data_IF_922183068115
#
_entry.id   IF_922183068115
#
_cell.length_a   1.000
_cell.length_b   1.000
_cell.length_c   1.000
_cell.angle_alpha   90.00
_cell.angle_beta   90.00
_cell.angle_gamma   90.00
#
_symmetry.space_group_name_H-M   'P 1'
#
loop_
_entity.id
_entity.type
_entity.pdbx_description
1 polymer ?
#
# COMPACT_ATOMS: atom_id res chain seq x y z
N UNK A 1 -68.50 21.40 11.33
CA UNK A 1 -66.83 20.86 10.57
C UNK A 1 -65.74 21.37 10.96
N UNK A 2 -65.36 20.10 12.20
CA UNK A 2 -63.75 20.35 12.90
C UNK A 2 -63.16 18.96 12.34
N UNK A 3 -63.55 18.27 11.63
CA UNK A 3 -62.80 17.04 11.31
C UNK A 3 -62.16 16.78 9.88
N UNK A 4 -61.89 17.70 9.43
CA UNK A 4 -60.87 18.00 8.11
C UNK A 4 -59.40 18.32 8.07
N UNK A 5 -59.04 19.28 9.49
CA UNK A 5 -57.82 19.78 9.81
C UNK A 5 -56.83 18.80 10.46
N UNK A 6 -57.20 17.53 10.79
CA UNK A 6 -56.15 16.69 11.58
C UNK A 6 -55.31 15.14 10.22
N UNK A 7 -56.01 15.27 8.98
CA UNK A 7 -55.33 14.54 8.20
C UNK A 7 -54.27 14.85 7.68
N UNK A 8 -54.15 16.81 7.21
CA UNK A 8 -53.05 16.86 6.62
C UNK A 8 -52.00 17.16 7.20
N UNK A 9 -51.79 16.86 8.69
CA UNK A 9 -50.42 17.01 9.34
C UNK A 9 -50.09 16.03 9.93
N UNK A 10 -50.34 14.60 9.40
CA UNK A 10 -49.95 13.26 9.53
C UNK A 10 -49.02 12.51 8.37
N UNK A 11 -49.24 13.51 7.07
CA UNK A 11 -48.50 13.30 6.16
C UNK A 11 -47.28 14.05 5.64
N UNK A 12 -47.10 15.18 6.29
CA UNK A 12 -45.96 15.90 6.18
C UNK A 12 -44.24 14.90 6.90
N UNK A 13 -45.05 14.30 7.96
CA UNK A 13 -43.39 13.86 8.56
C UNK A 13 -43.61 12.07 8.08
N UNK A 14 -43.95 11.69 6.80
CA UNK A 14 -43.87 10.44 6.29
C UNK A 14 -43.20 10.88 4.87
N UNK A 15 -42.93 11.52 4.39
CA UNK A 15 -42.53 12.57 3.42
C UNK A 15 -40.62 12.91 3.40
N UNK A 16 -40.40 13.15 4.40
CA UNK A 16 -39.01 13.42 5.06
C UNK A 16 -38.48 11.79 4.74
N UNK A 17 -38.73 11.06 4.37
CA UNK A 17 -38.05 9.61 4.64
C UNK A 17 -37.29 8.53 3.61
N UNK A 18 -37.77 9.73 1.99
CA UNK A 18 -37.17 8.90 0.98
C UNK A 18 -35.55 9.33 0.80
N UNK A 19 -34.70 7.96 1.34
CA UNK A 19 -33.49 8.17 0.89
C UNK A 19 -32.52 8.88 0.17
N UNK A 20 -31.33 9.10 1.02
CA UNK A 20 -30.20 9.43 0.80
C UNK A 20 -29.85 8.29 0.87
N UNK A 21 -30.21 7.60 -0.61
CA UNK A 21 -29.52 6.96 -1.02
C UNK A 21 -27.94 7.07 -1.33
N UNK A 22 -26.85 6.34 -0.50
CA UNK A 22 -25.54 6.52 -0.42
C UNK A 22 -24.87 6.69 -1.91
N UNK A 23 -24.31 8.20 -2.14
CA UNK A 23 -23.20 8.43 -3.01
C UNK A 23 -22.29 7.49 -3.38
N UNK A 24 -21.61 6.47 -2.19
CA UNK A 24 -20.98 5.27 -2.36
C UNK A 24 -21.32 3.85 -3.34
N UNK A 25 -23.12 4.14 -3.15
CA UNK A 25 -23.79 2.64 -4.03
C UNK A 25 -23.93 3.23 -5.94
N UNK A 26 -23.48 4.67 -6.30
CA UNK A 26 -22.92 4.73 -7.37
C UNK A 26 -22.12 5.17 -8.04
N UNK A 27 -20.79 4.38 -7.69
CA UNK A 27 -19.61 4.22 -8.38
C UNK A 27 -19.63 3.05 -9.09
N UNK A 28 -19.67 3.51 -10.63
CA UNK A 28 -19.66 2.27 -11.79
C UNK A 28 -19.13 1.45 -11.58
N UNK A 29 -19.21 0.13 -11.95
CA UNK A 29 -18.70 -0.99 -11.84
C UNK A 29 -18.13 -1.37 -12.93
N UNK A 30 -16.59 -0.96 -12.55
CA UNK A 30 -15.88 -0.89 -13.97
C UNK A 30 -15.65 -2.68 -14.04
N UNK A 31 -15.85 -3.11 -14.95
CA UNK A 31 -16.13 -4.95 -15.19
C UNK A 31 -14.04 -5.17 -15.37
N UNK A 32 -13.73 -3.80 -16.03
CA UNK A 32 -12.35 -3.63 -16.09
C UNK A 32 -10.87 -3.77 -14.89
N UNK A 33 -11.18 -4.70 -14.00
CA UNK A 33 -10.24 -4.81 -13.44
C UNK A 33 -8.52 -4.63 -13.65
N UNK A 34 -8.58 -4.31 -14.77
CA UNK A 34 -7.10 -4.46 -15.60
C UNK A 34 -6.83 -2.72 -15.74
N UNK A 35 -5.74 -2.73 -14.87
CA UNK A 35 -5.12 -0.95 -14.72
C UNK A 35 -4.93 -0.02 -13.95
N UNK A 36 -5.94 -0.84 -12.27
CA UNK A 36 -5.78 -0.16 -10.81
C UNK A 36 -4.92 0.00 -10.62
N UNK A 37 -4.55 1.47 -10.71
CA UNK A 37 -3.32 1.74 -9.83
C UNK A 37 -3.19 2.21 -8.58
N UNK A 38 -2.17 1.61 -8.09
CA UNK A 38 -2.40 1.81 -6.12
C UNK A 38 -1.10 2.18 -5.58
N UNK A 39 -1.01 3.33 -4.95
CA UNK A 39 0.21 4.18 -4.39
C UNK A 39 0.02 3.58 -2.85
N UNK A 40 1.40 2.62 -2.61
CA UNK A 40 1.78 2.70 -1.22
C UNK A 40 3.68 3.27 -1.01
N UNK A 41 3.48 3.09 0.57
CA UNK A 41 4.87 2.72 1.30
C UNK A 41 5.58 1.73 1.76
N UNK A 42 6.38 1.78 1.19
CA UNK A 42 7.02 0.48 1.71
C UNK A 42 8.84 0.95 2.15
N UNK A 43 8.56 -0.17 3.77
CA UNK A 43 10.06 0.58 4.35
C UNK A 43 10.58 -1.05 4.86
N UNK A 44 11.62 -1.49 5.44
CA UNK A 44 12.25 -2.37 5.75
C UNK A 44 13.42 -2.12 6.62
N UNK A 45 13.74 -3.02 7.65
CA UNK A 45 14.87 -2.46 9.09
C UNK A 45 14.91 -3.78 9.80
N UNK A 46 16.13 -4.55 9.06
CA UNK A 46 16.44 -5.83 9.67
C UNK A 46 17.64 -5.38 10.74
N UNK A 47 18.29 -5.63 11.74
CA UNK A 47 18.92 -5.96 13.20
C UNK A 47 19.47 -7.20 12.96
N UNK A 48 20.65 -7.42 13.20
CA UNK A 48 21.51 -8.66 13.33
C UNK A 48 22.50 -8.17 14.24
N UNK A 49 23.01 -9.47 15.11
CA UNK A 49 23.99 -9.18 16.14
C UNK A 49 24.65 -10.55 15.85
N UNK A 50 25.76 -10.64 15.62
CA UNK A 50 26.80 -11.61 15.57
C UNK A 50 25.95 -13.02 14.29
N UNK A 51 25.83 -12.14 13.27
CA UNK A 51 25.50 -13.21 12.14
C UNK A 51 24.09 -13.49 12.63
N UNK A 52 23.06 -13.33 13.70
CA UNK A 52 22.07 -13.70 14.12
C UNK A 52 21.20 -12.92 13.70
N UNK A 53 19.95 -12.96 13.11
CA UNK A 53 18.73 -12.06 13.00
C UNK A 53 18.00 -11.66 14.16
N UNK A 54 17.93 -10.65 14.73
CA UNK A 54 17.52 -10.18 16.10
C UNK A 54 15.82 -9.99 15.58
N UNK A 55 15.53 -8.89 14.66
CA UNK A 55 14.75 -8.07 14.53
C UNK A 55 14.48 -8.09 12.99
N UNK A 56 13.51 -8.31 12.29
CA UNK A 56 13.12 -7.29 11.21
C UNK A 56 11.65 -7.30 11.36
N UNK A 57 11.55 -6.08 10.60
CA UNK A 57 10.65 -5.01 10.58
C UNK A 57 10.21 -4.96 8.87
N UNK A 58 9.27 -5.26 8.23
CA UNK A 58 8.31 -5.01 7.17
C UNK A 58 7.11 -4.04 7.00
N UNK A 59 6.79 -3.22 6.67
CA UNK A 59 5.68 -2.29 6.33
C UNK A 59 5.54 -2.27 5.10
N UNK A 60 4.01 -2.48 4.25
CA UNK A 60 3.63 -1.97 3.69
C UNK A 60 1.91 -1.37 3.44
N UNK A 61 2.11 -0.38 3.62
CA UNK A 61 0.87 1.27 3.62
C UNK A 61 -0.03 1.83 2.67
N UNK A 62 -0.52 1.93 2.53
CA UNK A 62 -1.38 3.10 1.73
C UNK A 62 -0.73 4.53 1.95
N UNK A 63 -0.52 5.40 1.25
CA UNK A 63 -0.25 6.95 1.12
C UNK A 63 -1.46 7.28 1.60
N UNK A 64 -1.46 8.82 2.73
CA UNK A 64 -2.53 9.29 2.79
C UNK A 64 -2.97 10.58 1.70
N UNK A 65 -2.05 10.78 1.48
CA UNK A 65 -1.88 11.68 0.39
C UNK A 65 -1.48 11.40 -1.29
N UNK A 66 -2.60 10.65 -1.96
CA UNK A 66 -2.17 10.47 -3.45
C UNK A 66 -2.05 11.71 -4.30
N UNK A 67 -0.83 11.50 -4.81
CA UNK A 67 -0.02 12.76 -5.63
C UNK A 67 0.08 12.61 -6.49
N UNK A 68 -0.65 11.08 -7.48
CA UNK A 68 -0.45 10.71 -8.88
C UNK A 68 1.02 11.06 -9.25
N UNK A 69 1.44 11.65 -10.66
CA UNK A 69 2.48 11.72 -11.27
C UNK A 69 2.98 13.30 -10.96
N UNK A 70 2.60 14.06 -10.17
CA UNK A 70 2.69 15.34 -9.67
C UNK A 70 3.82 15.68 -8.84
N UNK A 71 5.00 15.36 -9.36
CA UNK A 71 6.51 15.83 -8.38
C UNK A 71 7.10 14.29 -8.67
N UNK A 72 6.77 13.58 -8.77
CA UNK A 72 7.23 12.19 -8.95
C UNK A 72 7.34 11.49 -10.07
N UNK A 73 8.84 10.97 -10.14
CA UNK A 73 9.03 10.31 -11.62
C UNK A 73 9.52 8.97 -11.39
N UNK A 74 9.24 7.79 -12.28
CA UNK A 74 9.63 6.43 -12.14
C UNK A 74 11.17 6.30 -11.92
N UNK A 75 11.73 5.91 -10.68
CA UNK A 75 13.42 5.40 -10.86
C UNK A 75 13.90 4.09 -11.07
N UNK A 76 13.21 3.24 -11.01
CA UNK A 76 12.80 2.07 -11.51
C UNK A 76 11.42 0.67 -11.56
N UNK A 77 11.83 0.18 -12.18
CA UNK A 77 10.45 -0.67 -12.39
C UNK A 77 11.17 -2.09 -12.18
N UNK A 78 9.85 -3.05 -11.62
CA UNK A 78 9.86 -4.60 -11.47
C UNK A 78 8.60 -5.58 -11.19
N UNK A 79 8.74 -6.56 -11.66
CA UNK A 79 7.47 -7.49 -11.82
C UNK A 79 7.57 -8.26 -10.69
N UNK A 80 6.39 -8.32 -9.99
CA UNK A 80 6.44 -9.56 -8.99
C UNK A 80 5.30 -10.35 -9.39
N UNK A 81 5.42 -11.69 -8.90
CA UNK A 81 4.80 -12.92 -9.25
C UNK A 81 3.51 -12.82 -8.59
N UNK A 82 2.52 -13.07 -8.99
CA UNK A 82 1.15 -12.98 -8.62
C UNK A 82 0.49 -14.21 -9.02
N UNK A 83 1.20 -14.86 -10.12
CA UNK A 83 0.01 -15.83 -10.49
C UNK A 83 -0.72 -17.51 -10.19
N UNK A 84 0.39 -17.32 -8.87
CA UNK A 84 -0.04 -18.38 -7.71
C UNK A 84 -1.57 -17.81 -6.59
N UNK A 85 -1.93 -16.79 -6.85
CA UNK A 85 -2.73 -16.34 -6.33
C UNK A 85 -4.09 -16.12 -6.87
N UNK A 86 -5.14 -16.47 -6.33
CA UNK A 86 -7.03 -15.97 -7.14
C UNK A 86 -6.95 -14.70 -6.91
N UNK A 87 -7.31 -14.21 -7.97
CA UNK A 87 -7.12 -12.51 -8.49
C UNK A 87 -8.89 -12.15 -7.68
N UNK A 88 -8.75 -11.17 -6.71
CA UNK A 88 -9.76 -10.62 -6.16
C UNK A 88 -10.33 -9.32 -6.96
N UNK A 89 -11.81 -8.97 -6.21
CA UNK A 89 -12.80 -8.14 -6.73
C UNK A 89 -11.67 -6.44 -6.21
N UNK A 90 -11.39 -6.46 -4.76
CA UNK A 90 -10.78 -5.00 -4.21
C UNK A 90 -9.24 -5.44 -4.90
N UNK A 91 -8.79 -4.86 -5.72
CA UNK A 91 -7.63 -4.86 -6.71
C UNK A 91 -6.68 -3.86 -5.33
N UNK A 92 -7.17 -2.80 -4.97
CA UNK A 92 -5.91 -2.05 -3.90
C UNK A 92 -5.80 -2.70 -2.35
N UNK A 93 -6.68 -3.57 -2.32
CA UNK A 93 -6.32 -4.61 -1.14
C UNK A 93 -5.57 -6.13 -1.70
N UNK A 94 -5.93 -6.45 -2.80
CA UNK A 94 -5.32 -7.46 -3.54
C UNK A 94 -3.68 -7.19 -3.87
N UNK A 95 -3.65 -6.46 -4.36
CA UNK A 95 -1.79 -5.95 -4.64
C UNK A 95 -1.39 -5.96 -3.42
N UNK A 96 -2.36 -4.89 -1.96
CA UNK A 96 -1.54 -4.22 -1.21
C UNK A 96 -0.87 -6.06 -0.11
N UNK A 97 -1.56 -6.67 -0.28
CA UNK A 97 -1.74 -8.06 0.09
C UNK A 97 -0.65 -8.73 -0.73
N UNK A 98 -0.81 -9.20 -1.50
CA UNK A 98 0.48 -9.97 -2.40
C UNK A 98 2.19 -9.29 -2.19
N UNK A 99 1.76 -8.12 -1.94
CA UNK A 99 3.34 -7.27 -2.00
C UNK A 99 3.69 -7.53 -0.22
N UNK A 100 2.92 -7.56 0.52
CA UNK A 100 3.44 -8.41 2.05
C UNK A 100 3.56 -9.82 2.19
N UNK A 101 2.55 -10.01 1.31
CA UNK A 101 3.18 -12.08 1.21
C UNK A 101 4.59 -12.11 0.30
N UNK A 102 4.54 -11.62 -0.65
CA UNK A 102 6.14 -11.92 -1.91
C UNK A 102 6.85 -11.32 -1.33
N UNK A 103 7.34 -10.77 0.54
CA UNK A 103 8.20 -9.42 0.94
C UNK A 103 9.62 -9.86 0.33
N UNK A 104 9.99 -10.61 -0.56
CA UNK A 104 11.62 -11.09 -1.05
C UNK A 104 11.44 -10.73 -1.44
N UNK A 105 10.86 -11.01 -3.25
CA UNK A 105 10.73 -10.51 -4.30
C UNK A 105 10.34 -8.68 -4.22
N UNK A 106 9.81 -8.28 -3.26
CA UNK A 106 9.61 -7.00 -3.05
C UNK A 106 11.40 -6.54 -2.91
N UNK A 107 11.67 -6.91 -1.64
CA UNK A 107 12.78 -6.55 -0.83
C UNK A 107 14.39 -6.36 -2.46
N UNK A 108 13.72 -7.64 -2.66
CA UNK A 108 14.90 -7.50 -3.98
C UNK A 108 14.93 -6.78 -4.81
N UNK A 109 14.03 -5.92 -5.70
CA UNK A 109 14.03 -5.03 -6.45
C UNK A 109 14.05 -3.74 -5.62
N UNK A 110 13.74 -3.37 -4.16
CA UNK A 110 13.79 -2.46 -3.25
C UNK A 110 15.43 -1.84 -2.83
N UNK A 111 16.11 -3.39 -3.13
CA UNK A 111 17.46 -3.10 -2.63
C UNK A 111 18.52 -3.11 -4.26
N UNK A 112 17.97 -3.17 -5.56
CA UNK A 112 18.21 -2.91 -6.57
C UNK A 112 18.56 -1.13 -6.59
N UNK A 113 17.57 -0.24 -6.01
CA UNK A 113 17.17 0.72 -5.97
C UNK A 113 18.17 2.00 -5.12
N UNK A 114 17.98 1.71 -3.56
CA UNK A 114 18.24 2.40 -3.04
C UNK A 114 18.38 1.47 -1.22
N UNK A 115 19.60 0.91 -0.55
CA UNK A 115 19.86 0.61 0.99
C UNK A 115 21.07 0.98 1.56
N UNK A 116 20.51 1.11 2.63
CA UNK A 116 21.30 1.73 3.59
C UNK A 116 21.64 0.74 4.73
N UNK A 117 23.22 0.60 4.73
CA UNK A 117 23.91 -0.29 5.42
C UNK A 117 24.34 0.27 6.43
N UNK A 118 24.38 -0.52 7.92
CA UNK A 118 25.11 0.54 9.08
C UNK A 118 25.74 -0.95 9.60
N UNK A 119 27.21 -0.68 9.70
CA UNK A 119 27.84 -1.96 10.50
C UNK A 119 28.68 -1.38 11.33
N UNK A 120 28.33 -1.87 12.71
CA UNK A 120 29.29 -1.62 13.88
C UNK A 120 29.96 -2.81 14.46
N UNK A 121 30.92 -2.50 14.86
CA UNK A 121 31.95 -3.72 15.57
C UNK A 121 32.77 -3.33 16.76
N UNK A 122 32.22 -3.77 17.93
CA UNK A 122 32.50 -3.85 19.03
C UNK A 122 33.51 -4.56 19.67
N UNK A 123 34.92 -4.70 20.06
CA UNK A 123 35.65 -5.89 20.89
C UNK A 123 35.53 -5.11 22.60
N UNK A 124 35.69 -6.42 23.38
CA UNK A 124 35.68 -6.20 24.81
C UNK A 124 36.37 -8.11 25.16
N UNK A 125 37.76 -7.91 26.06
CA UNK A 125 37.93 -9.50 26.11
C UNK A 125 38.58 -10.29 25.25
N UNK A 126 38.75 -9.95 24.13
CA UNK A 126 39.20 -10.69 23.12
C UNK A 126 38.11 -11.11 22.51
N UNK A 127 36.80 -10.70 22.53
CA UNK A 127 35.48 -10.81 22.08
C UNK A 127 34.98 -10.00 20.81
N UNK A 128 35.05 -10.36 19.82
CA UNK A 128 34.52 -9.18 18.76
C UNK A 128 33.35 -9.40 19.04
N UNK A 129 32.29 -8.58 19.00
CA UNK A 129 30.98 -8.61 18.79
C UNK A 129 30.46 -7.94 17.17
N UNK A 130 29.50 -8.16 16.61
CA UNK A 130 29.71 -7.07 14.92
C UNK A 130 27.77 -7.42 15.38
N UNK A 131 27.47 -6.19 14.71
CA UNK A 131 26.16 -5.84 14.75
C UNK A 131 26.15 -4.83 13.68
N UNK A 132 25.00 -5.39 12.88
CA UNK A 132 24.68 -5.18 11.47
C UNK A 132 22.96 -4.41 11.35
N UNK A 133 22.78 -3.21 10.72
CA UNK A 133 21.19 -3.07 10.99
C UNK A 133 21.06 -2.81 9.54
N UNK A 134 20.26 -3.09 8.49
CA UNK A 134 19.92 -2.97 7.17
C UNK A 134 18.88 -1.94 7.10
N UNK A 135 18.38 -0.93 6.37
CA UNK A 135 17.48 -0.09 6.43
C UNK A 135 17.32 0.30 4.72
N UNK A 136 15.74 -0.01 4.65
CA UNK A 136 15.45 0.81 3.18
C UNK A 136 14.16 1.78 4.19
N UNK A 137 14.80 2.94 3.86
CA UNK A 137 14.06 4.11 3.95
C UNK A 137 12.25 4.00 3.62
N UNK A 138 11.58 4.59 3.98
CA UNK A 138 10.02 4.73 3.32
C UNK A 138 10.13 5.08 2.17
N UNK A 139 9.08 3.73 1.52
CA UNK A 139 9.98 4.07 -0.32
C UNK A 139 8.50 4.42 -0.72
N UNK A 140 8.25 4.83 -1.58
CA UNK A 140 7.03 5.37 -2.48
C UNK A 140 6.94 4.77 -3.81
N UNK A 141 5.52 3.99 -3.89
CA UNK A 141 6.03 2.78 -4.93
C UNK A 141 4.48 3.07 -5.33
N UNK A 142 4.49 2.86 -6.99
CA UNK A 142 3.11 3.11 -7.71
C UNK A 142 3.16 0.80 -7.85
N UNK A 143 1.67 0.57 -8.28
CA UNK A 143 1.70 -0.70 -8.27
C UNK A 143 0.38 -0.68 -9.35
N UNK A 144 0.30 -1.70 -9.84
CA UNK A 144 -0.88 -2.51 -10.64
C UNK A 144 -0.62 -3.64 -11.55
N UNK A 145 -1.75 -4.47 -11.23
CA UNK A 145 -2.01 -5.59 -11.84
C UNK A 145 -1.98 -5.68 -13.37
N UNK A 146 -0.76 -6.66 -14.31
CA UNK A 146 -0.90 -6.97 -15.44
C UNK A 146 -0.44 -8.54 -15.64
N UNK A 147 -1.29 -9.19 -16.46
CA UNK A 147 -0.90 -10.38 -16.86
C UNK A 147 -0.91 -11.05 -15.82
N UNK A 148 -1.46 -10.93 -14.24
CA UNK A 148 -1.11 -12.38 -13.31
C UNK A 148 -0.10 -11.64 -12.45
N UNK A 149 1.03 -10.62 -12.80
CA UNK A 149 1.79 -9.99 -12.35
C UNK A 149 2.00 -8.73 -11.45
N UNK A 150 2.47 -8.86 -10.32
CA UNK A 150 2.13 -6.98 -10.33
C UNK A 150 3.28 -6.26 -10.48
N UNK A 151 3.24 -5.37 -11.16
CA UNK A 151 4.32 -4.37 -12.25
C UNK A 151 4.13 -3.08 -11.21
N UNK A 152 5.32 -3.38 -10.25
CA UNK A 152 5.96 -2.06 -9.24
C UNK A 152 6.74 -1.31 -9.65
N UNK A 153 6.36 -0.14 -9.31
CA UNK A 153 6.82 1.03 -10.10
C UNK A 153 7.51 1.91 -8.73
N UNK A 154 9.24 2.43 -8.47
CA UNK A 154 9.49 2.69 -7.74
C UNK A 154 9.19 4.30 -8.05
N UNK A 155 9.21 5.38 -6.62
CA UNK A 155 9.18 6.67 -7.46
C UNK A 155 9.89 7.42 -6.49
N UNK A 156 10.52 8.29 -7.40
CA UNK A 156 11.61 9.11 -6.24
C UNK A 156 11.29 10.55 -6.89
N UNK A 157 11.47 11.67 -6.38
CA UNK A 157 11.06 13.32 -6.37
C UNK A 157 12.33 13.56 -6.85
N UNK A 158 11.83 14.21 -7.93
CA UNK A 158 12.63 14.92 -9.34
C UNK A 158 13.36 16.15 -8.63
N UNK A 159 14.42 15.86 -8.41
CA UNK A 159 15.06 17.38 -7.86
C UNK A 159 14.19 18.37 -8.58
N UNK A 160 13.84 19.31 -7.99
CA UNK A 160 13.56 20.78 -8.68
C UNK A 160 14.94 21.87 -8.12
#
# INVERSE_FOLDING_TARGET
MRFQLLIFLLCVSILNGIGRANELDNIPYNESFEDVEVELLISYKMISRDNVALKELYRVSHVMNYQGEKGYKVAAQCEIDASKYPIMDDMPYFITSILKQEKEQVLECLYAYEVHIRESTSGRNNALRSRVSLEIAPTRIKAKLVDKSIMMKILSKGQV
#
